data_IF_879972476923
#
_entry.id   IF_879972476923
#
_cell.length_a   1.000
_cell.length_b   1.000
_cell.length_c   1.000
_cell.angle_alpha   90.00
_cell.angle_beta   90.00
_cell.angle_gamma   90.00
#
_symmetry.space_group_name_H-M   'P 1'
#
loop_
_entity.id
_entity.type
_entity.pdbx_description
1 polymer ?
#
# COMPACT_ATOMS: atom_id res chain seq x y z
N UNK A 1 11.22 -17.46 -1.63
CA UNK A 1 10.70 -17.97 -2.33
C UNK A 1 9.51 -18.22 -2.31
N UNK A 2 8.29 -18.25 -3.28
CA UNK A 2 7.00 -18.47 -2.77
C UNK A 2 6.77 -19.91 -2.77
N UNK A 3 6.04 -20.72 -2.09
CA UNK A 3 5.58 -22.08 -1.43
C UNK A 3 4.55 -22.51 -2.09
N UNK A 4 3.56 -21.67 -2.69
CA UNK A 4 2.27 -21.91 -2.85
C UNK A 4 1.76 -21.23 -4.08
N UNK A 5 0.77 -21.45 -4.48
CA UNK A 5 -0.46 -20.65 -5.69
C UNK A 5 -0.91 -19.38 -5.23
N UNK A 6 -0.82 -19.27 -4.08
CA UNK A 6 -1.17 -17.66 -3.28
C UNK A 6 -0.22 -16.97 -3.66
N UNK A 7 0.99 -17.18 -2.98
CA UNK A 7 2.19 -16.20 -2.81
C UNK A 7 2.67 -15.98 -4.59
N UNK A 8 3.00 -16.92 -5.37
CA UNK A 8 3.39 -16.55 -6.66
C UNK A 8 2.16 -15.77 -7.14
N UNK A 9 0.85 -16.10 -6.99
CA UNK A 9 0.22 -14.82 -7.80
C UNK A 9 0.42 -13.58 -7.57
N UNK A 10 0.73 -13.12 -5.93
CA UNK A 10 0.78 -11.93 -5.49
C UNK A 10 2.49 -11.54 -5.90
N UNK A 11 3.24 -12.89 -5.51
CA UNK A 11 4.41 -11.98 -6.41
C UNK A 11 4.57 -11.69 -8.04
N UNK A 12 3.50 -12.93 -9.08
CA UNK A 12 3.34 -11.51 -10.60
C UNK A 12 2.39 -10.84 -10.54
N UNK A 13 1.54 -10.54 -9.22
CA UNK A 13 0.93 -9.56 -9.37
C UNK A 13 1.56 -8.13 -9.32
N UNK A 14 2.94 -8.32 -8.62
CA UNK A 14 3.83 -7.46 -8.08
C UNK A 14 4.33 -6.99 -9.38
N UNK A 15 5.46 -7.76 -10.25
CA UNK A 15 5.97 -7.76 -11.32
C UNK A 15 4.82 -7.38 -12.28
N UNK A 16 4.08 -7.76 -12.53
CA UNK A 16 2.79 -6.54 -13.52
C UNK A 16 2.32 -5.13 -13.31
N UNK A 17 2.47 -4.57 -12.03
CA UNK A 17 2.59 -3.81 -11.48
C UNK A 17 3.27 -2.37 -12.04
N UNK A 18 4.76 -3.41 -11.79
CA UNK A 18 6.11 -2.57 -12.84
C UNK A 18 6.05 -2.89 -14.02
N UNK A 19 5.15 -2.58 -14.87
CA UNK A 19 4.62 -2.37 -16.58
C UNK A 19 5.99 -2.08 -17.09
N UNK A 20 7.15 -1.32 -16.32
CA UNK A 20 8.39 -0.85 -16.78
C UNK A 20 9.71 -1.71 -16.61
N UNK A 21 9.41 -2.66 -16.49
CA UNK A 21 10.82 -3.66 -16.45
C UNK A 21 11.14 -4.41 -17.88
N UNK A 22 11.95 -4.00 -17.89
CA UNK A 22 12.47 -5.14 -18.89
C UNK A 22 11.98 -6.46 -19.15
N UNK A 23 11.96 -6.91 -20.01
CA UNK A 23 11.67 -8.51 -20.25
C UNK A 23 10.25 -8.79 -19.30
N UNK A 24 9.74 -8.34 -18.86
CA UNK A 24 8.29 -8.97 -18.29
C UNK A 24 7.36 -9.35 -19.25
N UNK A 25 7.61 -9.91 -20.67
CA UNK A 25 6.76 -10.36 -21.22
C UNK A 25 7.19 -12.22 -21.19
N UNK A 26 8.20 -12.33 -21.08
CA UNK A 26 9.37 -13.56 -21.21
C UNK A 26 9.58 -14.26 -20.09
N UNK A 27 9.93 -13.29 -19.14
CA UNK A 27 11.03 -13.75 -17.98
C UNK A 27 10.16 -14.23 -16.82
N UNK A 28 8.76 -14.10 -16.81
CA UNK A 28 7.61 -14.59 -16.06
C UNK A 28 7.16 -15.45 -16.21
N UNK A 29 7.18 -16.25 -17.70
CA UNK A 29 6.59 -17.70 -18.72
C UNK A 29 7.04 -18.53 -17.49
N UNK A 30 7.77 -19.22 -17.08
CA UNK A 30 8.49 -20.10 -16.74
C UNK A 30 7.10 -20.00 -15.39
N UNK A 31 7.13 -19.11 -14.30
CA UNK A 31 6.08 -19.06 -13.26
C UNK A 31 4.43 -19.08 -13.56
N UNK A 32 4.71 -18.62 -14.80
CA UNK A 32 2.67 -18.71 -15.46
C UNK A 32 2.66 -19.95 -15.64
N UNK A 33 4.01 -20.89 -16.11
CA UNK A 33 2.96 -22.10 -15.69
C UNK A 33 2.84 -23.44 -14.72
N UNK A 34 3.56 -22.91 -13.57
CA UNK A 34 2.69 -23.17 -12.66
C UNK A 34 1.36 -22.68 -12.01
N UNK A 35 0.86 -21.87 -12.75
CA UNK A 35 -0.66 -20.99 -12.30
C UNK A 35 -1.65 -21.94 -13.58
N UNK A 36 -1.56 -22.47 -14.41
CA UNK A 36 -2.09 -23.70 -15.18
C UNK A 36 -3.02 -24.38 -14.33
N UNK A 37 -4.14 -24.70 -14.90
CA UNK A 37 -5.30 -25.72 -14.44
C UNK A 37 -4.41 -26.94 -14.68
N UNK A 38 -4.22 -27.84 -14.08
CA UNK A 38 -4.16 -29.35 -14.49
C UNK A 38 -2.63 -29.52 -14.21
N UNK A 39 -2.17 -28.11 -13.81
CA UNK A 39 -0.60 -28.35 -13.66
C UNK A 39 -0.06 -28.62 -12.21
N UNK A 40 1.06 -29.76 -12.34
CA UNK A 40 1.63 -30.46 -10.67
C UNK A 40 2.32 -28.91 -10.05
N UNK A 41 2.37 -28.68 -9.10
CA UNK A 41 3.54 -27.93 -8.27
C UNK A 41 4.91 -28.57 -8.61
N UNK A 42 5.78 -28.17 -9.33
CA UNK A 42 6.94 -29.00 -9.71
C UNK A 42 7.70 -27.63 -9.79
N UNK A 43 8.49 -26.91 -8.41
CA UNK A 43 9.44 -25.78 -8.92
C UNK A 43 11.21 -26.60 -9.13
N UNK A 44 11.38 -26.14 -10.27
CA UNK A 44 12.62 -26.64 -11.10
C UNK A 44 13.78 -25.57 -11.11
N UNK A 45 14.87 -25.90 -11.30
CA UNK A 45 15.64 -24.29 -11.68
C UNK A 45 15.04 -23.59 -12.58
N UNK A 46 14.77 -24.19 -13.65
CA UNK A 46 13.71 -22.99 -14.53
C UNK A 46 12.99 -21.86 -13.92
N UNK A 47 12.19 -22.52 -12.97
CA UNK A 47 11.53 -21.44 -12.11
C UNK A 47 12.20 -20.53 -11.49
N UNK A 48 12.81 -21.26 -10.14
CA UNK A 48 14.48 -20.71 -9.62
C UNK A 48 15.17 -19.72 -9.84
N UNK A 49 15.43 -19.85 -11.49
CA UNK A 49 16.34 -18.68 -12.46
C UNK A 49 15.29 -17.48 -12.79
N UNK A 50 14.53 -17.77 -13.30
CA UNK A 50 13.31 -16.76 -13.69
C UNK A 50 13.23 -16.27 -12.23
N UNK A 51 12.20 -16.48 -10.93
CA UNK A 51 12.33 -16.06 -10.03
C UNK A 51 13.38 -15.28 -9.08
N UNK A 52 14.47 -15.51 -9.31
CA UNK A 52 15.67 -15.09 -9.51
C UNK A 52 16.01 -13.42 -9.95
N UNK A 53 15.92 -13.63 -11.07
CA UNK A 53 16.39 -12.58 -12.45
C UNK A 53 15.44 -11.66 -11.97
N UNK A 54 13.78 -12.16 -12.03
CA UNK A 54 12.28 -10.83 -11.59
C UNK A 54 13.11 -10.33 -10.05
N UNK A 55 13.51 -10.96 -9.11
CA UNK A 55 13.57 -10.50 -8.18
C UNK A 55 15.15 -9.33 -7.97
N UNK A 56 15.62 -9.69 -8.41
CA UNK A 56 17.07 -8.70 -9.04
C UNK A 56 16.40 -7.66 -9.97
N UNK A 57 15.44 -7.47 -10.96
CA UNK A 57 15.13 -6.28 -11.55
C UNK A 57 14.16 -5.49 -10.76
N UNK A 58 13.50 -6.56 -9.62
CA UNK A 58 12.22 -5.94 -8.75
C UNK A 58 13.75 -5.04 -7.64
N UNK A 59 14.89 -5.56 -7.25
CA UNK A 59 15.75 -4.36 -6.64
C UNK A 59 16.69 -3.36 -7.44
N UNK A 60 16.53 -3.32 -8.42
CA UNK A 60 16.61 -2.93 -9.33
C UNK A 60 16.93 -1.06 -9.09
N UNK A 61 18.09 -0.12 -9.01
CA UNK A 61 17.34 1.51 -8.98
C UNK A 61 16.66 1.91 -10.30
N UNK A 62 16.12 1.16 -10.73
CA UNK A 62 15.41 1.49 -12.38
C UNK A 62 13.78 1.86 -11.88
N UNK A 63 13.27 0.99 -10.63
CA UNK A 63 12.54 1.06 -10.21
C UNK A 63 11.76 2.09 -9.37
N UNK A 64 12.49 2.73 -8.84
CA UNK A 64 12.52 4.19 -7.45
C UNK A 64 12.54 5.08 -8.54
N UNK A 65 11.30 6.07 -8.19
CA UNK A 65 11.64 7.41 -9.23
C UNK A 65 12.04 8.27 -8.21
N UNK A 66 12.64 9.57 -8.13
CA UNK A 66 12.46 10.59 -7.12
C UNK A 66 11.46 10.81 -7.07
N UNK A 67 10.80 12.02 -6.46
CA UNK A 67 10.06 12.45 -5.73
C UNK A 67 9.54 13.93 -6.48
N UNK A 68 8.45 14.06 -7.20
CA UNK A 68 8.50 15.41 -8.14
C UNK A 68 7.04 15.90 -8.04
N UNK A 69 7.24 17.24 -6.88
CA UNK A 69 6.23 17.80 -6.62
C UNK A 69 5.10 18.01 -7.64
N UNK A 70 5.40 18.06 -8.83
CA UNK A 70 4.68 18.16 -10.10
C UNK A 70 4.30 17.50 -10.73
N UNK A 71 4.28 16.08 -10.17
CA UNK A 71 3.46 15.24 -10.10
C UNK A 71 2.68 14.81 -9.41
N UNK A 72 1.51 13.51 -10.12
CA UNK A 72 0.33 13.31 -8.86
C UNK A 72 0.79 12.19 -8.55
N UNK A 73 0.87 12.56 -7.22
CA UNK A 73 1.17 11.71 -6.13
C UNK A 73 -0.35 10.68 -6.15
N UNK A 74 -0.11 9.31 -5.80
CA UNK A 74 -1.05 8.45 -5.60
C UNK A 74 -0.22 7.43 -4.62
N UNK A 75 -1.15 6.95 -3.65
CA UNK A 75 -0.96 6.23 -2.12
C UNK A 75 -1.70 5.38 -2.27
N UNK A 76 -1.28 4.37 -2.77
CA UNK A 76 -1.92 2.40 -2.78
C UNK A 76 -1.93 2.09 -1.18
N UNK A 77 -3.24 2.28 -0.58
CA UNK A 77 -3.28 1.51 0.79
C UNK A 77 -4.01 0.34 1.11
N UNK A 78 -3.46 -1.08 1.34
CA UNK A 78 -3.84 -1.94 1.85
C UNK A 78 -3.50 -2.55 3.23
N UNK A 79 -4.92 -2.78 3.62
CA UNK A 79 -4.83 -3.96 4.70
C UNK A 79 -5.18 -5.27 4.50
N UNK A 80 -4.13 -6.14 5.72
CA UNK A 80 -4.61 -7.75 5.40
C UNK A 80 -4.57 -8.18 6.89
N UNK A 81 -4.37 -9.46 7.09
CA UNK A 81 -4.52 -9.77 8.62
C UNK A 81 -3.36 -9.46 8.97
N UNK A 82 -2.30 -9.45 8.00
CA UNK A 82 -0.45 -9.68 8.24
C UNK A 82 -0.30 -8.51 8.31
N UNK A 83 -0.72 -7.24 8.05
CA UNK A 83 0.27 -5.82 8.14
C UNK A 83 -1.13 -5.12 7.52
N UNK A 84 -0.49 -3.70 7.22
CA UNK A 84 -0.82 -2.03 6.86
C UNK A 84 -0.09 -2.21 5.73
N UNK A 85 -0.18 -1.64 4.59
CA UNK A 85 0.76 -1.15 3.45
C UNK A 85 0.28 -0.58 2.89
N UNK A 86 1.26 0.39 2.71
CA UNK A 86 1.14 2.11 1.97
C UNK A 86 2.33 2.13 0.97
N UNK A 87 1.83 2.11 -0.35
CA UNK A 87 3.02 2.57 -1.62
C UNK A 87 2.90 3.52 -2.24
N UNK A 88 3.43 4.80 -2.14
CA UNK A 88 3.59 5.74 -2.78
C UNK A 88 3.95 5.56 -4.30
N UNK A 89 3.36 6.25 -5.38
CA UNK A 89 3.58 6.12 -6.60
C UNK A 89 3.48 7.63 -7.45
N UNK A 90 4.12 8.03 -8.45
CA UNK A 90 3.76 9.00 -9.54
C UNK A 90 2.88 8.57 -10.28
N UNK A 91 1.67 9.27 -10.86
CA UNK A 91 0.94 8.80 -12.19
C UNK A 91 1.96 9.79 -13.24
N UNK A 92 2.20 8.55 -14.16
CA UNK A 92 3.10 9.37 -15.49
C UNK A 92 2.00 8.87 -16.66
N UNK A 93 1.88 9.31 -17.69
CA UNK A 93 1.40 8.78 -18.67
C UNK A 93 1.12 7.75 -19.39
N UNK A 94 2.05 6.67 -19.15
CA UNK A 94 1.94 5.22 -19.20
C UNK A 94 1.60 4.48 -18.65
N UNK A 95 1.60 4.72 -16.96
CA UNK A 95 1.48 4.22 -16.03
C UNK A 95 1.85 4.73 -14.24
N UNK A 96 1.94 4.11 -13.30
CA UNK A 96 1.86 4.71 -12.11
C UNK A 96 3.58 3.98 -12.18
N UNK A 97 4.65 4.84 -11.58
CA UNK A 97 5.86 4.61 -10.94
C UNK A 97 5.78 4.42 -9.86
N UNK A 98 6.39 3.46 -8.65
CA UNK A 98 6.54 3.72 -7.64
C UNK A 98 8.07 4.32 -7.06
N UNK A 99 7.56 5.08 -5.83
CA UNK A 99 8.32 5.99 -5.09
C UNK A 99 9.23 5.10 -4.43
N UNK A 100 8.73 4.73 -2.91
CA UNK A 100 9.29 3.99 -2.10
C UNK A 100 8.05 3.17 -1.42
N UNK A 101 8.37 2.24 -1.57
CA UNK A 101 7.39 1.35 -1.12
C UNK A 101 7.36 1.08 0.52
N UNK A 102 6.65 1.15 1.33
CA UNK A 102 6.72 0.60 2.53
C UNK A 102 5.80 0.03 3.19
N UNK A 103 6.23 -0.92 4.07
CA UNK A 103 5.17 -2.08 5.06
C UNK A 103 5.00 -1.61 6.59
N UNK A 104 4.32 -1.50 7.62
CA UNK A 104 4.10 -1.57 8.84
C UNK A 104 3.50 -2.90 8.79
N UNK A 105 4.23 -3.86 9.55
CA UNK A 105 4.04 -5.42 10.65
C UNK A 105 3.85 -4.65 12.08
N UNK A 106 2.94 -4.43 12.40
CA UNK A 106 2.49 -4.04 13.68
C UNK A 106 0.99 -4.18 13.93
N UNK A 107 0.37 -4.93 13.44
CA UNK A 107 -0.93 -5.25 13.25
C UNK A 107 -1.15 -6.48 14.75
N UNK A 108 -1.26 -5.99 16.02
CA UNK A 108 -2.22 -7.40 17.07
C UNK A 108 -3.12 -8.10 16.59
N UNK A 109 -3.05 -9.30 16.57
CA UNK A 109 -3.54 -10.15 15.92
C UNK A 109 -5.03 -10.58 16.26
N UNK A 110 -5.68 -9.56 16.78
CA UNK A 110 -7.38 -9.03 17.12
C UNK A 110 -8.02 -8.42 16.83
N UNK A 111 -7.71 -7.26 15.77
CA UNK A 111 -8.91 -6.43 15.64
C UNK A 111 -9.50 -6.13 14.19
N UNK A 112 -9.53 -7.49 13.26
CA UNK A 112 -10.19 -7.10 11.82
C UNK A 112 -11.08 -5.85 11.61
N UNK A 113 -11.32 -5.33 12.24
CA UNK A 113 -12.41 -4.47 12.12
C UNK A 113 -11.85 -2.85 12.52
N UNK A 114 -10.79 -2.68 12.95
CA UNK A 114 -9.77 -1.68 13.30
C UNK A 114 -8.89 -1.78 12.08
N UNK A 115 -8.18 -2.23 11.34
CA UNK A 115 -7.59 -2.72 10.28
C UNK A 115 -7.81 -1.79 9.72
N UNK A 116 -8.39 -1.55 8.52
CA UNK A 116 -9.66 -0.84 7.48
C UNK A 116 -9.13 0.33 7.72
N UNK A 117 -9.63 0.64 9.08
CA UNK A 117 -9.67 1.97 9.56
C UNK A 117 -7.92 2.70 9.38
N UNK A 118 -7.29 1.71 9.81
CA UNK A 118 -5.84 2.58 10.38
C UNK A 118 -5.29 2.82 9.31
N UNK A 119 -4.93 1.57 7.64
CA UNK A 119 -4.66 2.13 6.82
C UNK A 119 -4.15 3.23 6.43
N UNK A 120 -5.48 4.08 6.35
CA UNK A 120 -5.04 5.58 5.65
C UNK A 120 -4.59 6.63 6.64
N UNK A 121 -4.58 6.58 8.14
CA UNK A 121 -3.64 7.07 8.95
C UNK A 121 -2.27 6.63 9.21
N UNK A 122 -2.08 5.66 9.04
CA UNK A 122 -0.41 4.88 8.51
C UNK A 122 -0.03 5.56 7.51
N UNK A 123 -0.56 5.44 6.12
CA UNK A 123 -0.03 6.29 5.03
C UNK A 123 0.05 7.75 5.17
N UNK A 124 -0.70 8.64 5.52
CA UNK A 124 -0.71 9.67 5.68
C UNK A 124 0.47 10.07 6.69
N UNK A 125 0.77 9.57 8.23
CA UNK A 125 1.63 9.64 9.14
C UNK A 125 2.76 9.58 8.33
N UNK A 126 2.38 8.45 7.58
CA UNK A 126 4.00 8.04 7.01
C UNK A 126 4.68 8.74 5.73
N UNK A 127 3.74 9.50 5.19
CA UNK A 127 4.24 9.74 4.23
C UNK A 127 3.92 11.47 4.13
N UNK A 128 3.99 12.16 5.27
CA UNK A 128 3.34 13.51 5.56
C UNK A 128 4.27 14.57 4.87
N UNK A 129 5.55 14.15 4.37
CA UNK A 129 6.60 15.21 3.85
C UNK A 129 6.50 15.47 2.84
N UNK A 130 5.71 14.15 2.51
CA UNK A 130 5.35 14.26 0.56
C UNK A 130 3.87 14.71 -0.09
N UNK A 131 2.90 14.74 1.06
CA UNK A 131 1.53 15.10 1.09
C UNK A 131 1.06 16.64 1.53
N UNK A 132 2.03 16.70 2.36
CA UNK A 132 2.22 18.37 2.38
C UNK A 132 1.75 19.39 1.80
N UNK A 133 1.02 20.30 1.24
CA UNK A 133 0.80 21.09 0.39
C UNK A 133 0.35 20.60 -1.21
N UNK A 134 0.25 19.64 -1.25
CA UNK A 134 0.58 18.89 -2.93
C UNK A 134 -1.03 18.01 -2.93
N UNK A 135 -1.54 18.22 -3.72
CA UNK A 135 -2.89 17.66 -4.22
C UNK A 135 -2.30 15.52 -4.13
N UNK A 136 -3.44 14.80 -3.90
CA UNK A 136 -2.77 13.56 -4.25
C UNK A 136 -4.40 12.48 -4.19
N UNK A 137 -3.73 11.53 -4.60
CA UNK A 137 -5.32 10.75 -4.80
C UNK A 137 -4.35 9.19 -3.61
N UNK A 138 -5.69 8.83 -2.69
CA UNK A 138 -5.70 7.15 -1.72
C UNK A 138 -6.57 6.66 -3.01
N UNK A 139 -6.17 5.52 -2.98
CA UNK A 139 -6.87 4.27 -3.25
C UNK A 139 -6.50 3.67 -2.29
N UNK A 140 -8.18 2.97 -2.31
CA UNK A 140 -8.38 1.78 -1.01
C UNK A 140 -9.21 0.69 -1.36
N UNK A 141 -8.89 -0.46 -0.78
CA UNK A 141 -10.09 -1.40 -1.38
C UNK A 141 -11.46 -1.56 0.00
N UNK A 142 -11.24 -0.33 0.49
CA UNK A 142 -12.33 -0.52 1.74
C UNK A 142 -13.19 1.13 1.28
N UNK A 143 -14.14 0.30 0.43
CA UNK A 143 -15.31 1.49 0.09
C UNK A 143 -15.72 2.17 0.86
N UNK A 144 -16.23 2.43 1.90
CA UNK A 144 -17.00 3.03 3.12
C UNK A 144 -15.99 4.11 3.23
N UNK A 145 -14.90 4.51 2.75
CA UNK A 145 -13.98 5.30 3.28
C UNK A 145 -13.98 6.37 2.20
N UNK A 146 -14.56 5.99 0.77
CA UNK A 146 -14.87 6.97 -0.18
C UNK A 146 -16.05 8.19 0.56
N UNK A 147 -16.98 7.63 0.89
CA UNK A 147 -18.12 8.28 1.43
C UNK A 147 -18.07 8.84 2.45
N UNK A 148 -17.03 9.02 3.56
CA UNK A 148 -17.10 8.72 4.66
C UNK A 148 -16.36 9.67 5.23
N UNK A 149 -15.00 10.03 4.31
CA UNK A 149 -13.98 10.66 4.36
C UNK A 149 -14.04 11.78 3.33
N UNK A 150 -14.99 12.27 2.26
CA UNK A 150 -14.72 12.77 1.26
C UNK A 150 -15.03 14.18 1.90
N UNK A 151 -14.00 14.94 0.83
CA UNK A 151 -13.94 16.46 1.20
C UNK A 151 -15.15 17.16 1.31
N UNK A 152 -15.96 16.76 0.12
CA UNK A 152 -17.55 17.63 -0.04
C UNK A 152 -18.43 17.52 0.77
N UNK A 153 -18.66 16.47 1.40
CA UNK A 153 -19.64 16.03 2.27
C UNK A 153 -19.84 16.64 3.37
N UNK A 154 -20.34 16.88 4.08
CA UNK A 154 -20.50 17.46 6.00
C UNK A 154 -20.41 15.84 6.28
N UNK A 155 -19.61 15.77 7.20
CA UNK A 155 -19.59 14.42 8.06
C UNK A 155 -20.77 14.71 9.13
N UNK A 156 -21.93 13.25 8.63
CA UNK A 156 -22.75 13.13 10.00
C UNK A 156 -22.23 13.24 11.22
N UNK A 157 -22.85 13.66 11.88
CA UNK A 157 -22.85 14.72 13.27
C UNK A 157 -22.95 12.80 14.40
N UNK A 158 -23.79 11.66 13.83
CA UNK A 158 -24.06 10.87 14.56
C UNK A 158 -22.12 9.93 14.21
N UNK A 159 -21.22 10.08 13.13
CA UNK A 159 -20.45 9.00 12.84
C UNK A 159 -19.83 8.52 14.14
N UNK A 160 -19.48 8.09 13.97
CA UNK A 160 -18.25 7.19 15.14
C UNK A 160 -17.17 8.19 15.33
N UNK A 161 -16.31 8.35 16.37
CA UNK A 161 -15.76 9.16 16.57
C UNK A 161 -14.04 9.17 16.04
N UNK A 162 -13.73 8.30 15.94
CA UNK A 162 -12.31 7.40 14.87
C UNK A 162 -13.14 8.49 13.23
N UNK A 163 -13.74 8.55 12.77
CA UNK A 163 -14.47 9.10 11.21
C UNK A 163 -14.02 10.62 11.42
N UNK A 164 -14.47 11.26 13.01
CA UNK A 164 -14.60 12.94 12.83
C UNK A 164 -13.12 13.22 13.01
N UNK A 165 -12.56 12.23 14.52
CA UNK A 165 -10.82 12.46 14.28
C UNK A 165 -9.75 12.62 12.78
N UNK A 166 -10.16 11.21 12.20
CA UNK A 166 -9.45 11.38 10.99
C UNK A 166 -10.08 12.67 9.60
N UNK A 167 -11.47 13.27 10.02
CA UNK A 167 -11.98 13.76 9.05
C UNK A 167 -10.93 15.46 9.40
N UNK A 168 -10.85 15.73 10.55
CA UNK A 168 -10.30 16.68 11.02
C UNK A 168 -8.92 16.44 10.55
N UNK A 169 -7.95 15.24 10.61
CA UNK A 169 -6.81 14.85 9.95
C UNK A 169 -6.22 15.39 9.10
N UNK A 170 -7.20 15.03 8.30
CA UNK A 170 -7.86 15.10 7.06
C UNK A 170 -7.76 16.35 6.21
N UNK A 171 -8.68 17.45 7.00
CA UNK A 171 -8.52 18.22 6.12
C UNK A 171 -7.77 19.53 6.20
N UNK A 172 -6.54 19.19 6.73
CA UNK A 172 -5.46 19.65 6.46
C UNK A 172 -4.73 19.21 4.99
N UNK A 173 -5.49 18.53 4.25
CA UNK A 173 -4.51 18.04 2.75
C UNK A 173 -5.38 18.18 2.12
N UNK A 174 -5.30 18.15 0.25
CA UNK A 174 -5.66 18.29 -0.73
C UNK A 174 -5.65 17.21 -1.51
N UNK A 175 -6.59 15.99 -1.18
CA UNK A 175 -6.35 14.71 -1.12
C UNK A 175 -8.37 14.10 -2.41
N UNK A 176 -8.11 13.31 -2.97
CA UNK A 176 -9.19 12.47 -3.13
C UNK A 176 -9.24 10.63 -2.62
N UNK A 177 -10.02 10.71 -2.33
CA UNK A 177 -10.23 9.45 -1.81
C UNK A 177 -11.35 8.39 -3.07
N UNK A 178 -10.30 7.32 -3.77
CA UNK A 178 -11.21 6.46 -4.56
C UNK A 178 -11.26 5.18 -3.72
N UNK A 179 -12.09 4.34 -3.87
CA UNK A 179 -12.12 2.46 -4.28
C UNK A 179 -11.40 2.17 -5.26
N UNK A 180 -10.27 1.42 -4.81
CA UNK A 180 -10.44 0.33 -5.79
C UNK A 180 -10.23 -0.93 -5.38
N UNK A 181 -10.72 -2.45 -6.32
CA UNK A 181 -11.19 -3.42 -5.94
C UNK A 181 -9.30 -4.16 -5.46
N UNK A 182 -9.34 -4.82 -4.12
CA UNK A 182 -7.83 -5.36 -3.95
C UNK A 182 -7.14 -5.76 -4.99
N UNK A 183 -7.47 -6.34 -5.88
CA UNK A 183 -7.10 -6.81 -7.27
C UNK A 183 -6.46 -6.23 -8.10
N UNK A 184 -7.01 -4.94 -7.88
CA UNK A 184 -6.21 -3.80 -8.79
C UNK A 184 -4.96 -2.88 -8.02
N UNK A 185 -5.43 -3.41 -6.69
CA UNK A 185 -4.23 -3.55 -5.59
C UNK A 185 -2.93 -4.08 -5.16
N UNK A 186 -2.53 -4.72 -6.80
CA UNK A 186 -1.90 -5.92 -6.23
C UNK A 186 -0.32 -5.53 -5.83
N UNK A 187 0.26 -4.47 -5.88
CA UNK A 187 1.88 -4.91 -5.48
C UNK A 187 1.58 -3.64 -3.66
N UNK A 188 0.18 -3.31 -3.24
CA UNK A 188 0.28 -2.97 -1.96
C UNK A 188 -0.14 -4.08 -1.40
N UNK A 189 -0.88 -4.97 -1.96
CA UNK A 189 -1.57 -6.14 -1.66
C UNK A 189 -0.42 -7.28 -1.80
N UNK A 190 0.34 -7.56 -2.18
CA UNK A 190 1.71 -8.16 -2.59
C UNK A 190 2.98 -7.94 -1.57
N UNK A 191 3.18 -6.57 -1.17
CA UNK A 191 3.87 -6.14 -0.34
C UNK A 191 3.43 -6.41 1.16
N UNK A 192 1.72 -6.22 1.30
CA UNK A 192 1.37 -6.52 2.54
C UNK A 192 1.55 -7.91 3.11
N UNK A 193 1.60 -8.71 1.66
CA UNK A 193 1.47 -10.64 1.97
C UNK A 193 2.78 -11.17 1.97
N UNK A 194 3.85 -10.74 1.32
CA UNK A 194 5.35 -10.92 1.46
C UNK A 194 6.04 -11.07 2.85
N UNK A 195 6.07 -12.24 3.62
CA UNK A 195 6.98 -12.44 4.76
C UNK A 195 7.71 -11.92 4.80
N UNK A 196 8.24 -10.49 5.21
CA UNK A 196 9.20 -9.84 5.35
C UNK A 196 9.94 -10.81 7.06
N UNK A 197 11.02 -10.77 7.57
CA UNK A 197 11.08 -11.44 9.07
C UNK A 197 10.90 -9.68 9.70
N UNK A 198 10.03 -9.90 11.03
CA UNK A 198 10.06 -8.85 11.66
C UNK A 198 10.98 -7.92 11.87
N UNK A 199 10.70 -6.20 11.30
CA UNK A 199 11.89 -5.36 11.37
C UNK A 199 11.18 -4.43 12.17
N UNK A 200 11.07 -4.11 13.30
CA UNK A 200 10.46 -3.29 14.26
C UNK A 200 11.29 -1.72 13.59
N UNK A 201 10.10 -1.23 12.33
CA UNK A 201 10.43 0.22 12.35
C UNK A 201 10.75 1.17 12.88
N UNK A 202 12.05 1.90 13.23
CA UNK A 202 12.49 3.03 13.97
C UNK A 202 11.92 4.47 13.29
N UNK A 203 11.37 4.65 13.13
CA UNK A 203 10.46 6.16 12.50
C UNK A 203 9.95 6.63 13.65
N UNK A 204 10.79 8.11 14.21
CA UNK A 204 10.24 8.99 15.00
C UNK A 204 9.26 9.71 14.07
N UNK A 205 7.74 9.85 15.14
CA UNK A 205 6.94 10.68 14.42
C UNK A 205 7.20 12.41 14.66
N UNK A 206 6.78 12.87 13.02
CA UNK A 206 6.83 14.61 13.27
C UNK A 206 6.45 15.03 14.50
N UNK A 207 6.73 15.80 15.45
CA UNK A 207 6.18 16.28 16.69
C UNK A 207 5.27 17.39 16.02
N UNK A 208 4.84 17.56 14.96
CA UNK A 208 3.87 18.64 14.82
C UNK A 208 1.72 17.82 14.36
N UNK A 209 2.43 16.46 13.86
CA UNK A 209 1.15 15.61 13.57
C UNK A 209 0.93 15.02 15.16
N UNK A 210 1.72 14.55 15.96
CA UNK A 210 1.87 14.14 16.88
C UNK A 210 1.15 15.43 18.00
N UNK A 211 1.33 16.54 17.89
CA UNK A 211 0.93 17.54 18.86
C UNK A 211 -1.15 17.16 18.23
N UNK A 212 -0.95 17.67 17.06
CA UNK A 212 -2.43 17.28 16.45
C UNK A 212 -3.19 16.36 17.27
N UNK A 213 -2.85 14.96 17.03
CA UNK A 213 -3.34 13.44 17.77
C UNK A 213 -3.17 13.55 19.01
N UNK A 214 -2.13 14.48 19.66
CA UNK A 214 -1.98 13.74 20.88
C UNK A 214 -3.18 14.97 21.92
N UNK A 215 -3.12 16.12 21.70
CA UNK A 215 -4.16 17.41 22.10
C UNK A 215 -5.40 16.44 22.34
N UNK A 216 -6.11 15.49 21.42
CA UNK A 216 -7.07 15.14 21.50
C UNK A 216 -7.18 14.06 21.94
N UNK A 217 -6.19 13.17 22.12
CA UNK A 217 -6.11 12.09 23.16
C UNK A 217 -6.08 11.94 24.59
N UNK A 218 -5.82 12.92 25.29
CA UNK A 218 -5.77 13.46 26.53
C UNK A 218 -7.54 12.95 27.51
N UNK A 219 -8.19 12.84 26.73
CA UNK A 219 -9.92 13.07 27.20
C UNK A 219 -10.20 11.04 27.32
N UNK A 220 -9.21 10.30 27.11
CA UNK A 220 -9.76 8.88 27.05
C UNK A 220 -8.08 7.86 28.16
N UNK A 221 -9.12 8.70 29.71
CA UNK A 221 -8.60 7.73 30.35
C UNK A 221 -9.78 7.89 31.57
N UNK A 222 -11.23 6.94 31.35
CA UNK A 222 -12.12 6.24 32.82
C UNK A 222 -13.23 5.63 31.55
#
# INVERSE_FOLDING_TARGET
MPTNVTELKSFLGLLNYHKFLPDLATLPAPLHQLLRKDTKWIWTEMQNDAFKKAKSLLHSDSLLVHYDEQKLLIIACDASSYGLAAVPSHCIDDGCEPLLPEIYHQLRKNIASMRKKHQLSYAIRKFHDYIDGCKFIIYSDHNPLQYLLNQSKHIAQLSSSWIQQWAIALSAYNYIIKHKPGSQLSHASALNRLRLPDQPSKVPMPQDVVLVLNHNSDTIIC
#
